data_IF_416787866612
#
_entry.id   IF_416787866612
#
_cell.length_a   1.000
_cell.length_b   1.000
_cell.length_c   1.000
_cell.angle_alpha   90.00
_cell.angle_beta   90.00
_cell.angle_gamma   90.00
#
_symmetry.space_group_name_H-M   'P 1'
#
loop_
_entity.id
_entity.type
_entity.pdbx_description
1 polymer ?
#
# COMPACT_ATOMS: atom_id res chain seq x y z
N UNK A 1 -7.63 -24.83 27.07
CA UNK A 1 -8.07 -23.36 26.80
C UNK A 1 -6.97 -22.65 25.72
N UNK A 2 -5.81 -22.99 25.81
CA UNK A 2 -4.84 -22.44 25.36
C UNK A 2 -4.84 -22.91 23.69
N UNK A 3 -4.89 -23.91 23.48
CA UNK A 3 -5.06 -24.56 21.88
C UNK A 3 -6.16 -23.79 20.84
N UNK A 4 -7.44 -24.31 22.00
CA UNK A 4 -8.60 -23.40 21.53
C UNK A 4 -8.55 -21.57 21.06
N UNK A 5 -7.77 -21.10 22.34
CA UNK A 5 -7.54 -19.75 21.57
C UNK A 5 -6.04 -19.39 20.83
N UNK A 6 -5.71 -20.87 20.56
CA UNK A 6 -4.37 -20.36 19.71
C UNK A 6 -5.12 -20.59 18.22
N UNK A 7 -6.06 -21.65 18.13
CA UNK A 7 -7.02 -21.90 16.59
C UNK A 7 -7.35 -20.43 16.15
N UNK A 8 -8.64 -20.23 17.36
CA UNK A 8 -9.18 -19.11 17.08
C UNK A 8 -7.99 -17.62 15.97
N UNK A 9 -7.32 -17.55 16.95
CA UNK A 9 -6.32 -16.40 16.58
C UNK A 9 -6.13 -16.85 15.04
N UNK A 10 -5.61 -17.90 14.59
CA UNK A 10 -5.35 -18.55 13.60
C UNK A 10 -5.63 -18.33 12.34
N UNK A 11 -7.36 -18.93 12.39
CA UNK A 11 -7.90 -18.27 12.03
C UNK A 11 -8.54 -17.45 11.51
N UNK A 12 -8.67 -16.40 12.46
CA UNK A 12 -8.75 -14.70 12.25
C UNK A 12 -7.40 -14.04 11.72
N UNK A 13 -6.72 -14.49 11.62
CA UNK A 13 -5.34 -14.16 11.04
C UNK A 13 -5.06 -14.46 9.49
N UNK A 14 -5.99 -16.30 9.24
CA UNK A 14 -6.04 -16.37 7.84
C UNK A 14 -6.92 -15.25 7.02
N UNK A 15 -8.06 -15.25 8.09
CA UNK A 15 -9.48 -13.98 7.29
C UNK A 15 -8.71 -12.68 7.12
N UNK A 16 -7.93 -12.38 8.06
CA UNK A 16 -7.55 -11.13 7.83
C UNK A 16 -7.13 -10.87 6.08
N UNK A 17 -5.42 -11.80 6.40
CA UNK A 17 -4.77 -11.91 5.57
C UNK A 17 -5.54 -12.19 3.92
N UNK A 18 -6.38 -12.69 4.28
CA UNK A 18 -7.19 -13.23 2.58
C UNK A 18 -7.97 -11.36 2.14
N UNK A 19 -8.27 -11.00 3.01
CA UNK A 19 -9.51 -10.03 2.84
C UNK A 19 -8.39 -8.86 2.56
N UNK A 20 -6.70 -8.76 2.81
CA UNK A 20 -6.06 -8.17 2.92
C UNK A 20 -5.24 -8.21 0.69
N UNK A 21 -5.60 -9.63 0.75
CA UNK A 21 -5.47 -10.02 -0.45
C UNK A 21 -6.25 -9.60 -1.65
N UNK A 22 -7.74 -9.42 -1.18
CA UNK A 22 -8.51 -8.81 -2.11
C UNK A 22 -8.82 -7.73 -2.54
N UNK A 23 -8.04 -7.06 -1.45
CA UNK A 23 -8.55 -5.36 -1.77
C UNK A 23 -7.95 -4.82 -2.83
N UNK A 24 -7.95 -3.59 -2.92
CA UNK A 24 -7.13 -2.87 -3.67
C UNK A 24 -6.31 -1.60 -3.26
N UNK A 25 -4.69 -2.85 -3.47
CA UNK A 25 -3.41 -2.18 -3.31
C UNK A 25 -2.63 -2.21 -4.60
N UNK A 26 -1.47 -1.69 -4.31
CA UNK A 26 -0.60 -0.93 -5.48
C UNK A 26 0.76 -2.31 -5.42
N UNK A 27 0.96 -2.96 -5.98
CA UNK A 27 2.38 -3.73 -6.21
C UNK A 27 3.80 -3.19 -6.41
N UNK A 28 4.99 -3.04 -5.12
CA UNK A 28 5.73 -2.48 -5.59
C UNK A 28 7.05 -3.33 -5.29
N UNK A 29 7.64 -4.16 -6.51
CA UNK A 29 8.68 -5.12 -6.24
C UNK A 29 8.13 -5.87 -7.23
N UNK A 30 8.97 -7.40 -7.38
CA UNK A 30 8.60 -8.53 -8.41
C UNK A 30 7.23 -9.26 -8.28
N UNK A 31 6.49 -9.10 -9.15
CA UNK A 31 5.42 -10.14 -8.84
C UNK A 31 5.84 -11.58 -8.16
N UNK A 32 6.96 -12.24 -8.49
CA UNK A 32 7.48 -13.53 -8.09
C UNK A 32 8.37 -13.22 -6.88
N UNK A 33 8.45 -12.64 -5.86
CA UNK A 33 9.12 -12.33 -5.12
C UNK A 33 8.64 -13.18 -3.54
N UNK A 34 9.22 -14.26 -2.94
CA UNK A 34 8.76 -14.98 -2.04
C UNK A 34 8.37 -14.52 -0.82
N UNK A 35 8.38 -13.26 -0.86
CA UNK A 35 7.87 -12.74 0.82
C UNK A 35 7.37 -11.60 0.12
N UNK A 36 5.86 -11.46 1.15
CA UNK A 36 4.46 -10.15 0.80
C UNK A 36 4.36 -9.41 1.84
N UNK A 37 4.75 -8.41 1.73
CA UNK A 37 4.08 -7.92 3.30
C UNK A 37 2.93 -5.94 2.47
N UNK A 38 2.06 -6.17 3.49
CA UNK A 38 1.07 -5.71 3.37
C UNK A 38 0.90 -4.92 4.20
N UNK A 39 1.17 -2.88 3.53
CA UNK A 39 0.93 -1.59 4.41
C UNK A 39 -0.11 -0.81 3.93
N UNK A 40 -0.80 -0.48 5.02
CA UNK A 40 -1.47 0.96 4.86
C UNK A 40 -1.00 2.12 4.65
N UNK A 41 -0.60 2.86 3.60
CA UNK A 41 -0.11 3.53 3.10
C UNK A 41 -0.94 5.02 2.90
N UNK A 42 -0.71 6.43 3.52
CA UNK A 42 -1.19 7.71 2.68
C UNK A 42 -0.36 8.17 2.30
N UNK A 43 -0.58 9.18 1.21
CA UNK A 43 0.34 9.75 0.42
C UNK A 43 0.77 11.14 1.13
N UNK A 44 0.09 11.19 2.11
CA UNK A 44 0.59 12.53 2.96
C UNK A 44 1.37 12.22 4.35
N UNK A 45 1.78 10.64 4.34
CA UNK A 45 2.59 10.33 5.13
C UNK A 45 3.83 10.22 5.14
N UNK A 46 4.90 11.20 6.35
CA UNK A 46 5.96 10.92 6.06
C UNK A 46 6.65 9.74 6.01
N UNK A 47 6.27 8.73 7.12
CA UNK A 47 6.78 7.38 7.79
C UNK A 47 6.79 6.41 7.08
N UNK A 48 5.50 6.53 5.51
CA UNK A 48 5.37 5.58 4.64
C UNK A 48 6.65 5.72 3.95
N UNK A 49 6.96 7.34 3.46
CA UNK A 49 7.91 7.43 2.42
C UNK A 49 9.29 6.85 3.14
N UNK A 50 9.69 7.26 3.92
CA UNK A 50 10.68 6.98 4.79
C UNK A 50 10.72 5.27 5.24
N UNK A 51 9.80 4.50 5.38
CA UNK A 51 9.71 2.96 4.87
C UNK A 51 9.95 2.35 3.63
N UNK A 52 9.31 2.76 2.81
CA UNK A 52 9.38 2.63 1.51
C UNK A 52 11.24 2.46 0.58
N UNK A 53 11.57 4.19 1.43
CA UNK A 53 13.00 4.00 1.35
C UNK A 53 13.86 3.25 2.16
N UNK A 54 13.55 2.84 2.85
CA UNK A 54 14.45 1.36 3.99
C UNK A 54 14.20 0.44 3.44
N UNK A 55 13.19 0.22 2.46
CA UNK A 55 12.45 -0.94 1.82
C UNK A 55 13.46 -1.19 0.59
N UNK A 56 14.00 -0.30 -0.28
CA UNK A 56 14.52 -0.68 -1.15
C UNK A 56 15.67 -1.30 -1.27
N UNK A 57 16.41 -1.94 -0.42
CA UNK A 57 17.51 -2.89 -0.47
C UNK A 57 16.70 -4.24 -0.56
N UNK A 58 15.61 -4.61 -0.39
CA UNK A 58 14.88 -5.73 -0.37
C UNK A 58 14.19 -5.88 -1.72
N UNK A 59 13.19 -5.35 -1.59
CA UNK A 59 12.54 -5.02 -2.95
C UNK A 59 13.20 -4.76 -4.48
N UNK A 60 14.20 -3.78 -4.64
CA UNK A 60 14.84 -3.87 -6.03
C UNK A 60 15.48 -5.30 -6.44
N UNK A 61 16.01 -5.84 -5.25
CA UNK A 61 16.76 -7.02 -5.09
C UNK A 61 15.87 -8.06 -5.36
N UNK A 62 14.45 -7.99 -5.77
CA UNK A 62 13.53 -8.84 -5.80
C UNK A 62 13.11 -10.31 -4.69
N UNK A 63 13.52 -9.97 -3.08
CA UNK A 63 13.57 -10.34 -2.19
C UNK A 63 11.83 -10.38 -1.33
N UNK A 64 11.26 -8.97 -1.77
CA UNK A 64 10.45 -8.51 -0.79
C UNK A 64 9.19 -8.37 -2.03
N UNK A 65 8.13 -8.42 -2.14
CA UNK A 65 6.83 -7.16 -3.13
C UNK A 65 6.11 -6.84 -1.65
N UNK A 66 6.04 -5.72 -1.40
CA UNK A 66 5.15 -4.56 -1.01
C UNK A 66 4.16 -4.24 -1.53
N UNK A 67 2.80 -4.57 -0.89
CA UNK A 67 1.32 -4.16 -1.63
C UNK A 67 0.63 -3.29 -0.61
N UNK A 68 0.89 -2.10 -1.54
CA UNK A 68 0.38 -0.95 -0.67
C UNK A 68 -1.39 -0.58 -1.02
N UNK A 69 -1.88 -1.06 0.38
CA UNK A 69 -3.39 -0.87 0.19
C UNK A 69 -3.50 0.82 1.05
N UNK A 70 -3.73 1.74 -0.23
CA UNK A 70 -3.92 3.16 0.12
C UNK A 70 -4.98 3.70 0.80
N UNK A 71 -4.86 4.25 1.90
CA UNK A 71 -6.04 4.97 2.94
C UNK A 71 -5.52 6.79 2.81
N UNK A 72 -6.55 7.62 3.04
CA UNK A 72 -6.93 8.76 3.04
C UNK A 72 -7.30 9.31 4.53
N UNK A 73 -6.59 9.55 5.34
CA UNK A 73 -7.02 9.66 6.73
C UNK A 73 -6.33 10.64 7.48
N UNK A 74 -5.28 11.19 6.58
CA UNK A 74 -4.29 11.99 7.35
C UNK A 74 -4.12 13.40 7.27
N UNK A 75 -4.85 13.74 5.95
CA UNK A 75 -4.90 15.26 5.36
C UNK A 75 -5.76 15.36 4.87
N UNK A 76 -6.90 16.58 4.67
CA UNK A 76 -8.00 16.51 4.03
C UNK A 76 -8.03 15.76 2.24
N UNK A 77 -6.96 16.36 2.07
CA UNK A 77 -6.94 15.60 0.82
C UNK A 77 -6.15 14.56 0.24
N UNK A 78 -6.09 13.53 1.31
CA UNK A 78 -5.12 12.01 1.43
C UNK A 78 -6.49 11.39 0.50
N UNK A 79 -7.48 11.19 0.86
CA UNK A 79 -8.43 10.26 0.07
C UNK A 79 -8.34 10.93 -1.54
N UNK A 80 -8.56 11.62 -1.98
CA UNK A 80 -8.33 12.32 -3.12
C UNK A 80 -7.20 11.88 -4.04
N UNK A 81 -5.81 11.76 -3.21
CA UNK A 81 -4.30 11.92 -3.65
C UNK A 81 -4.13 10.20 -3.71
N UNK A 82 -4.74 9.10 -2.84
CA UNK A 82 -5.54 7.65 -2.92
C UNK A 82 -5.64 7.19 -3.93
N UNK A 83 -6.78 7.94 -4.03
CA UNK A 83 -7.39 7.63 -5.41
C UNK A 83 -6.71 8.05 -6.85
N UNK A 84 -6.38 9.19 -6.44
CA UNK A 84 -5.21 9.07 -7.63
C UNK A 84 -4.13 7.81 -8.07
N UNK A 85 -3.41 7.42 -7.02
CA UNK A 85 -2.60 6.87 -7.46
C UNK A 85 -3.12 5.77 -7.78
N UNK A 86 -4.56 5.17 -7.46
CA UNK A 86 -5.10 3.75 -7.94
C UNK A 86 -5.48 4.03 -9.01
N UNK A 87 -6.00 4.92 -9.20
CA UNK A 87 -6.43 5.69 -10.55
C UNK A 87 -5.99 5.76 -11.93
N UNK A 88 -4.21 5.78 -11.30
CA UNK A 88 -3.59 6.18 -12.60
C UNK A 88 -3.03 5.26 -13.79
N UNK A 89 -3.38 5.76 -14.79
CA UNK A 89 -2.94 4.45 -15.70
C UNK A 89 -1.92 3.44 -15.35
N UNK A 90 -0.97 3.67 -14.54
CA UNK A 90 0.36 2.52 -14.00
C UNK A 90 0.38 3.39 -12.67
N UNK A 91 -0.21 2.82 -11.79
CA UNK A 91 -0.53 2.89 -9.93
C UNK A 91 1.10 2.86 -9.64
N UNK A 92 1.46 1.50 -9.97
CA UNK A 92 3.03 0.99 -9.71
C UNK A 92 4.14 2.21 -9.90
N UNK A 93 4.00 3.01 -11.15
CA UNK A 93 5.20 3.65 -11.53
C UNK A 93 4.37 5.12 -10.92
N UNK A 94 3.30 5.05 -10.53
CA UNK A 94 3.21 6.79 -9.85
C UNK A 94 2.90 6.40 -8.49
N UNK A 95 2.81 5.32 -7.65
CA UNK A 95 2.91 5.15 -6.11
C UNK A 95 5.23 5.30 -6.16
N UNK A 96 5.99 4.91 -7.23
CA UNK A 96 7.13 4.68 -6.57
C UNK A 96 7.53 6.35 -6.99
N UNK A 97 7.01 6.78 -8.19
CA UNK A 97 7.53 8.74 -8.55
C UNK A 97 7.10 9.40 -7.04
N UNK A 98 5.97 8.90 -6.43
CA UNK A 98 5.62 9.64 -5.87
C UNK A 98 5.95 9.52 -4.03
N UNK A 99 6.44 8.52 -4.13
CA UNK A 99 7.54 7.60 -2.60
C UNK A 99 8.61 8.38 -2.96
N UNK A 100 9.29 8.20 -4.44
CA UNK A 100 11.06 8.47 -4.69
C UNK A 100 10.96 10.06 -4.08
N UNK A 101 9.52 10.83 -4.64
CA UNK A 101 9.92 12.62 -4.36
C UNK A 101 9.81 12.82 -2.75
N UNK A 102 9.23 12.26 -2.30
CA UNK A 102 8.93 12.42 -1.05
C UNK A 102 8.22 13.75 -1.03
N UNK A 103 8.44 14.72 -0.04
CA UNK A 103 8.13 16.20 0.09
C UNK A 103 7.92 16.64 -1.21
N UNK A 104 8.58 16.78 -2.43
CA UNK A 104 8.66 16.95 -3.32
C UNK A 104 7.87 16.70 -4.41
N UNK A 105 6.90 15.74 -3.97
CA UNK A 105 6.00 14.88 -4.68
C UNK A 105 4.87 15.92 -5.40
N UNK A 106 4.78 15.88 -6.51
CA UNK A 106 3.63 16.71 -7.25
C UNK A 106 2.20 15.79 -7.67
N UNK A 107 1.87 14.92 -6.80
CA UNK A 107 0.44 13.66 -6.59
C UNK A 107 -0.21 15.18 -6.95
N UNK A 108 -0.97 15.34 -7.66
CA UNK A 108 -2.46 16.21 -7.27
C UNK A 108 -3.35 14.99 -7.10
N UNK A 109 -4.55 15.65 -6.01
CA UNK A 109 -5.97 15.12 -5.51
C UNK A 109 -6.49 14.84 -7.04
N UNK A 110 -7.56 14.04 -6.76
CA UNK A 110 -8.48 13.87 -7.75
C UNK A 110 -10.02 15.12 -7.35
N UNK A 111 -10.04 15.77 -8.23
CA UNK A 111 -11.45 16.90 -8.07
C UNK A 111 -12.74 15.69 -8.10
N UNK A 112 -12.65 14.66 -8.59
CA UNK A 112 -13.82 13.74 -8.36
C UNK A 112 -13.24 12.31 -8.06
N UNK A 113 -13.62 11.58 -7.20
CA UNK A 113 -13.34 10.32 -6.94
C UNK A 113 -14.35 9.28 -7.76
N UNK A 114 -12.85 8.34 -8.99
CA UNK A 114 -14.52 7.54 -9.45
C UNK A 114 -14.88 6.26 -8.35
N UNK A 115 -16.27 6.03 -8.63
CA UNK A 115 -16.59 4.79 -7.92
C UNK A 115 -15.97 3.52 -7.60
N UNK A 116 -15.04 3.25 -9.14
CA UNK A 116 -14.45 2.00 -9.12
C UNK A 116 -13.50 1.89 -8.36
N UNK A 117 -13.03 3.19 -7.57
CA UNK A 117 -11.39 3.44 -6.56
C UNK A 117 -11.83 4.21 -4.63
N UNK A 118 -13.56 3.88 -4.96
CA UNK A 118 -14.47 4.07 -3.80
C UNK A 118 -14.62 3.13 -3.31
#
# INVERSE_FOLDING_TARGET
>A
YRLLWQMCIRDRVKEMWQKMEQSAWIADGRADAPRVVYLFSDPNCPYCTMFWEQARPWVDAGKVQLRHIMVGIIREDSEAKSAALLASKDPQKALHDHEQAGKASTLKPLAKIPAAVR
#
